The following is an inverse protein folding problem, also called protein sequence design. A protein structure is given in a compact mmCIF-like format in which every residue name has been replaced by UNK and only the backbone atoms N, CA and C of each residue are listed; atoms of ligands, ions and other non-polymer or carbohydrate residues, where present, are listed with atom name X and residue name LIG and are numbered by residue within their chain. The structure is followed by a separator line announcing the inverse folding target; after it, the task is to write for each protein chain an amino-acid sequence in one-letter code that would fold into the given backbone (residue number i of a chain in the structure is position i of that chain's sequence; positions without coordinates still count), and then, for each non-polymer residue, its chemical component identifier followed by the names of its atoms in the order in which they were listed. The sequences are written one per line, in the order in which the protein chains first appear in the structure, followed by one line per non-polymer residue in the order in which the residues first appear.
data_IF_420410300380
#
_entry.id   IF_420410300380
#
_cell.length_a   1.000
_cell.length_b   1.000
_cell.length_c   1.000
_cell.angle_alpha   90.00
_cell.angle_beta   90.00
_cell.angle_gamma   90.00
#
_symmetry.space_group_name_H-M   'P 1'
#
loop_
_entity.id
_entity.type
_entity.pdbx_description
1 polymer ?
#
# COMPACT_ATOMS: atom_id res chain seq x y z
N UNK A 1 -14.73 0.08 2.15
CA UNK A 1 -14.29 0.84 3.71
C UNK A 1 -12.84 0.46 4.44
N UNK A 2 -12.86 -0.70 4.54
CA UNK A 2 -11.67 -1.37 5.21
C UNK A 2 -10.00 -0.98 4.75
N UNK A 3 -10.26 -0.85 3.36
CA UNK A 3 -8.54 -0.34 2.53
C UNK A 3 -8.27 1.15 3.21
N UNK A 4 -9.19 2.25 2.92
CA UNK A 4 -8.62 3.22 3.24
C UNK A 4 -8.43 3.36 4.89
N UNK A 5 -9.05 2.66 5.59
CA UNK A 5 -9.50 2.93 6.76
C UNK A 5 -7.88 2.22 7.54
N UNK A 6 -7.40 1.08 6.87
CA UNK A 6 -6.29 0.57 6.88
C UNK A 6 -5.10 1.47 6.60
N UNK A 7 -5.57 2.09 5.39
CA UNK A 7 -4.44 3.01 5.78
C UNK A 7 -4.43 3.99 6.23
N UNK A 8 -5.53 4.86 7.20
CA UNK A 8 -5.23 6.13 7.85
C UNK A 8 -4.72 5.12 9.33
N UNK A 9 -5.02 3.89 9.72
CA UNK A 9 -4.47 3.33 10.73
C UNK A 9 -3.28 3.13 10.92
N UNK A 10 -2.02 3.08 9.80
CA UNK A 10 -1.14 2.46 9.47
C UNK A 10 -0.49 3.85 9.49
N UNK A 11 -1.08 4.80 9.01
CA UNK A 11 -0.45 6.73 8.82
C UNK A 11 -0.50 6.84 10.43
N UNK A 12 -1.46 6.47 11.07
CA UNK A 12 -1.88 6.69 12.56
C UNK A 12 -0.58 5.98 13.48
N UNK A 13 -0.16 4.80 12.98
CA UNK A 13 0.77 3.96 13.68
C UNK A 13 1.92 4.56 13.65
N UNK A 14 2.58 5.31 12.32
CA UNK A 14 3.22 5.63 12.18
C UNK A 14 4.05 7.08 13.11
N UNK A 15 2.49 8.07 13.34
CA UNK A 15 3.32 9.13 13.42
C UNK A 15 2.73 9.01 15.29
N UNK A 16 1.96 8.23 15.75
CA UNK A 16 1.73 8.25 17.42
C UNK A 16 2.32 7.12 18.23
N UNK A 17 3.43 6.14 17.10
CA UNK A 17 4.22 5.04 17.69
C UNK A 17 2.72 3.93 18.67
N UNK A 18 1.38 4.30 18.80
CA UNK A 18 0.54 3.49 19.74
C UNK A 18 0.20 1.97 19.26
N UNK A 19 0.07 1.41 19.98
CA UNK A 19 -0.63 -0.01 19.07
C UNK A 19 -2.01 -0.13 19.41
N UNK A 20 -2.68 0.51 19.44
CA UNK A 20 -3.86 0.62 18.86
C UNK A 20 -4.26 0.99 17.82
N UNK A 21 -3.25 1.46 16.80
CA UNK A 21 -3.58 1.90 15.57
C UNK A 21 -3.26 0.19 14.78
N UNK A 22 -1.99 0.10 15.50
CA UNK A 22 -1.70 -0.93 14.83
C UNK A 22 -2.63 -2.59 14.52
N UNK A 23 -3.43 -2.62 15.99
CA UNK A 23 -4.39 -3.86 15.94
C UNK A 23 -5.49 -2.89 14.82
N UNK A 24 -5.95 -1.70 14.50
CA UNK A 24 -6.89 -1.56 13.51
C UNK A 24 -6.40 -1.56 12.49
N UNK A 25 -5.14 -1.31 11.95
CA UNK A 25 -4.41 -1.89 10.69
C UNK A 25 -4.76 -3.60 10.92
N UNK A 26 -4.23 -4.13 11.39
CA UNK A 26 -4.22 -5.90 11.64
C UNK A 26 -5.46 -6.05 11.32
N UNK A 27 -6.92 -6.03 11.71
CA UNK A 27 -8.07 -6.30 11.84
C UNK A 27 -8.62 -5.92 9.98
N UNK A 28 -8.12 -4.39 9.29
CA UNK A 28 -8.26 -3.86 7.90
C UNK A 28 -7.50 -5.15 6.99
N UNK A 29 -6.53 -5.52 7.57
CA UNK A 29 -5.60 -6.74 6.46
C UNK A 29 -6.50 -7.74 6.76
N UNK A 30 -6.38 -8.47 7.68
CA UNK A 30 -7.52 -9.44 7.96
C UNK A 30 -8.83 -9.73 7.00
N UNK A 31 -9.51 -8.38 7.38
CA UNK A 31 -10.72 -8.62 6.36
C UNK A 31 -10.54 -8.62 4.52
N UNK A 32 -9.80 -8.05 4.56
CA UNK A 32 -9.14 -8.09 3.10
C UNK A 32 -8.65 -9.37 2.24
N UNK A 33 -7.98 -10.14 3.56
CA UNK A 33 -7.77 -11.75 3.68
C UNK A 33 -8.59 -12.62 2.96
N UNK A 34 -9.57 -12.22 3.74
CA UNK A 34 -10.35 -13.04 3.87
C UNK A 34 -11.53 -12.97 2.48
N UNK A 35 -11.54 -11.40 2.34
CA UNK A 35 -12.29 -10.80 0.89
C UNK A 35 -11.83 -11.95 -0.44
N UNK A 36 -10.04 -11.79 -0.52
CA UNK A 36 -9.13 -12.25 -1.41
C UNK A 36 -9.23 -13.83 -1.08
N UNK A 37 -9.30 -14.78 -0.42
CA UNK A 37 -9.57 -15.82 -0.10
C UNK A 37 -11.02 -16.48 -0.55
N UNK A 38 -11.68 -16.01 -0.09
CA UNK A 38 -12.68 -15.61 -1.02
C UNK A 38 -13.41 -15.64 -2.41
N UNK A 39 -12.06 -15.39 -3.20
CA UNK A 39 -12.59 -15.48 -4.71
C UNK A 39 -13.43 -13.53 -4.70
N UNK A 40 -13.30 -12.87 -4.11
CA UNK A 40 -13.78 -11.38 -4.48
C UNK A 40 -12.64 -10.95 -5.07
N UNK A 41 -13.22 -11.31 -6.57
CA UNK A 41 -11.84 -10.76 -7.66
C UNK A 41 -11.92 -9.15 -7.22
N UNK A 42 -11.10 -8.57 -7.32
CA UNK A 42 -10.74 -6.91 -7.00
C UNK A 42 -10.40 -6.39 -5.70
N UNK A 43 -9.82 -7.04 -5.14
CA UNK A 43 -9.17 -6.74 -3.53
C UNK A 43 -7.75 -6.88 -3.66
N UNK A 44 -7.10 -7.71 -3.83
CA UNK A 44 -5.61 -8.21 -3.90
C UNK A 44 -4.65 -7.13 -4.17
N UNK A 45 -4.94 -6.02 -5.03
CA UNK A 45 -3.88 -4.98 -4.97
C UNK A 45 -4.24 -4.19 -3.88
N UNK A 46 -4.81 -4.28 -3.07
CA UNK A 46 -5.16 -3.11 -1.74
C UNK A 46 -4.52 -4.35 -0.60
N UNK A 47 -4.75 -5.51 -0.40
CA UNK A 47 -4.08 -6.25 0.57
C UNK A 47 -2.90 -6.34 0.09
N UNK A 48 -2.28 -6.35 -0.69
CA UNK A 48 -0.86 -6.17 -1.41
C UNK A 48 -0.49 -4.47 -0.64
N UNK A 49 -0.87 -3.79 -1.31
CA UNK A 49 -0.79 -2.46 -0.42
C UNK A 49 -0.69 -2.13 1.03
N UNK A 50 -1.57 -2.29 1.60
CA UNK A 50 -1.37 -3.20 3.17
C UNK A 50 -0.48 -3.50 3.88
N UNK A 51 -0.41 -4.58 3.41
CA UNK A 51 0.62 -5.36 3.58
C UNK A 51 2.39 -4.86 3.19
N UNK A 52 2.25 -4.17 2.73
CA UNK A 52 3.75 -3.46 2.08
C UNK A 52 4.03 -2.30 2.98
N UNK A 53 2.93 -1.47 3.43
CA UNK A 53 2.70 -0.27 4.14
C UNK A 53 3.18 -0.63 5.88
N UNK A 54 2.08 -1.83 6.30
CA UNK A 54 2.59 -2.45 7.17
C UNK A 54 3.96 -3.27 7.78
N UNK A 55 4.55 -3.96 6.75
CA UNK A 55 5.97 -4.26 6.43
C UNK A 55 6.87 -2.98 6.45
N UNK A 56 6.84 -2.11 5.91
CA UNK A 56 7.53 -0.47 5.26
C UNK A 56 7.86 -0.07 7.09
N UNK A 57 7.41 -0.56 8.19
CA UNK A 57 7.48 -0.29 9.83
C UNK A 57 9.01 -0.93 10.19
N UNK A 58 9.01 -2.16 9.66
CA UNK A 58 9.71 -3.14 10.23
C UNK A 58 10.63 -4.19 9.54
N UNK A 59 9.86 -4.47 8.47
CA UNK A 59 10.84 -5.77 7.44
C UNK A 59 11.98 -5.31 6.38
N UNK A 60 12.15 -6.22 5.70
CA UNK A 60 12.96 -6.17 4.98
C UNK A 60 13.12 -5.47 3.73
N UNK A 61 13.87 -4.49 3.06
CA UNK A 61 13.59 -3.44 2.11
C UNK A 61 13.08 -4.36 0.74
N UNK A 62 13.74 -5.01 0.45
CA UNK A 62 13.35 -5.87 -1.14
C UNK A 62 12.05 -6.65 -1.09
N UNK A 63 11.51 -7.06 0.46
CA UNK A 63 10.01 -7.90 0.53
C UNK A 63 9.32 -6.85 0.67
N UNK A 64 9.45 -5.87 1.21
CA UNK A 64 8.42 -4.26 1.31
C UNK A 64 7.96 -3.85 -0.16
N UNK A 65 9.52 -3.70 -0.78
CA UNK A 65 9.22 -3.08 -2.59
C UNK A 65 8.54 -3.88 -3.68
N UNK A 66 8.99 -5.54 -3.17
CA UNK A 66 8.38 -6.43 -3.75
C UNK A 66 6.89 -5.94 -3.77
N UNK A 67 6.45 -6.01 -2.38
CA UNK A 67 4.78 -5.81 -2.34
C UNK A 67 4.15 -4.74 -3.00
N UNK A 68 5.19 -3.71 -2.67
CA UNK A 68 4.00 -2.34 -3.54
C UNK A 68 4.28 -2.44 -5.09
N UNK A 69 5.21 -3.33 -5.66
CA UNK A 69 5.63 -3.30 -7.39
C UNK A 69 4.44 -4.23 -7.73
N UNK A 70 4.09 -5.01 -6.76
CA UNK A 70 2.98 -6.23 -7.01
C UNK A 70 1.40 -5.72 -6.87
N UNK A 71 0.91 -4.71 -5.77
CA UNK A 71 0.13 -4.05 -5.91
C UNK A 71 -0.27 -3.09 -7.17
N UNK A 72 0.76 -2.25 -7.58
CA UNK A 72 1.15 -1.33 -8.61
C UNK A 72 0.05 -2.64 -9.88
N UNK A 73 1.16 -3.26 -9.74
CA UNK A 73 0.55 -4.41 -11.28
C UNK A 73 -0.77 -4.71 -11.34
N UNK A 74 -1.14 -5.19 -10.36
CA UNK A 74 -2.24 -5.69 -9.79
C UNK A 74 -3.68 -4.63 -10.04
N UNK A 75 -3.43 -3.40 -9.62
CA UNK A 75 -4.38 -2.70 -9.80
C UNK A 75 -4.51 -2.16 -11.32
N UNK A 76 -3.26 -1.80 -11.77
CA UNK A 76 -3.46 -1.30 -13.43
C UNK A 76 -3.44 -2.29 -14.11
N UNK A 77 -3.27 -3.83 -13.81
CA UNK A 77 -4.23 -5.07 -14.78
C UNK A 77 -5.12 -4.70 -14.64
N UNK A 78 -6.19 -3.80 -14.02
CA UNK A 78 -7.43 -4.69 -13.65
C UNK A 78 -8.32 -3.04 -13.63
N UNK A 79 -7.27 -2.46 -14.08
CA UNK A 79 -7.68 -0.86 -14.15
C UNK A 79 -8.26 0.21 -13.21
N UNK A 80 -7.82 -0.06 -11.95
CA UNK A 80 -7.65 0.48 -10.68
C UNK A 80 -6.69 1.68 -10.54
N UNK A 81 -6.87 3.06 -11.07
CA UNK A 81 -5.99 3.67 -12.32
C UNK A 81 -5.74 4.80 -10.16
N UNK A 82 -6.58 4.79 -9.57
CA UNK A 82 -6.83 5.54 -8.29
C UNK A 82 -5.70 4.93 -7.25
N UNK A 83 -5.93 3.70 -7.42
CA UNK A 83 -5.31 2.94 -6.62
C UNK A 83 -3.82 2.65 -7.46
N UNK A 84 -3.76 2.41 -8.13
CA UNK A 84 -2.26 2.35 -8.74
C UNK A 84 -1.80 3.49 -8.55
N UNK A 85 -2.07 4.49 -9.23
CA UNK A 85 -1.56 6.13 -8.09
C UNK A 85 -1.43 6.17 -6.90
N UNK A 86 -2.02 5.88 -5.95
CA UNK A 86 -1.76 5.69 -4.74
C UNK A 86 -0.84 4.87 -4.11
N UNK A 87 -0.91 3.63 -5.11
CA UNK A 87 0.45 2.39 -4.35
C UNK A 87 1.51 3.15 -4.79
N UNK A 88 1.66 3.85 -6.30
CA UNK A 88 3.45 4.55 -6.65
C UNK A 88 3.63 5.65 -5.99
N UNK A 89 2.68 6.74 -5.06
CA UNK A 89 2.88 7.51 -4.31
C UNK A 89 3.52 7.13 -3.15
N UNK A 90 3.08 5.77 -2.48
CA UNK A 90 3.62 5.42 -1.59
C UNK A 90 4.88 4.78 -1.56
N UNK A 91 4.78 3.88 -2.82
CA UNK A 91 5.92 3.43 -3.00
C UNK A 91 6.86 4.61 -3.12
N UNK A 92 7.13 5.60 -3.72
CA UNK A 92 7.78 6.74 -4.11
C UNK A 92 8.20 7.12 -2.05
N UNK A 93 7.12 7.28 -1.27
CA UNK A 93 7.51 7.57 -0.02
C UNK A 93 8.36 6.74 0.72
N UNK A 94 8.02 5.82 0.75
CA UNK A 94 9.30 4.34 1.06
C UNK A 94 10.51 4.53 0.44
N UNK A 95 10.59 4.41 -0.83
CA UNK A 95 12.10 4.82 -1.63
C UNK A 95 13.24 6.04 -0.82
N UNK A 96 12.24 6.99 -1.37
CA UNK A 96 12.35 8.47 -0.38
C UNK A 96 13.11 8.29 1.44
N UNK A 97 12.25 7.43 2.05
CA UNK A 97 12.91 7.17 3.50
C UNK A 97 14.10 6.27 3.58
N UNK A 98 14.23 5.84 2.78
CA UNK A 98 15.37 4.65 2.37
C UNK A 98 16.61 5.65 1.50
N UNK A 99 16.48 6.77 0.94
CA UNK A 99 17.62 6.66 0.29
C UNK A 99 17.91 6.99 -0.88
N UNK A 100 16.68 6.25 -1.96
CA UNK A 100 16.54 5.51 -3.12
C UNK A 100 16.12 7.01 -3.95
N UNK A 101 16.93 6.88 -5.21
CA UNK A 101 16.59 8.10 -6.05
C UNK A 101 15.59 7.87 -7.45
N UNK A 102 14.75 6.60 -6.93
CA UNK A 102 13.99 6.22 -7.65
C UNK A 102 12.54 6.44 -7.49
N UNK A 103 12.74 7.44 -6.16
CA UNK A 103 11.52 7.76 -5.54
C UNK A 103 10.66 8.95 -6.47
N UNK A 104 11.54 9.76 -7.33
CA UNK A 104 10.92 10.43 -7.78
C UNK A 104 10.31 10.40 -9.17
N UNK A 105 10.49 9.44 -9.94
CA UNK A 105 10.29 8.38 -10.87
C UNK A 105 8.95 7.97 -10.45
N UNK A 106 8.58 7.25 -9.62
CA UNK A 106 6.96 7.08 -8.63
C UNK A 106 6.39 7.66 -8.55
N UNK A 107 7.03 9.29 -8.24
CA UNK A 107 5.75 10.57 -7.78
C UNK A 107 5.23 11.03 -9.00
N UNK A 108 6.32 10.77 -10.42
CA UNK A 108 6.00 11.19 -11.32
C UNK A 108 5.07 10.47 -12.17
N UNK A 109 4.80 9.40 -11.93
CA UNK A 109 3.74 8.05 -12.38
C UNK A 109 2.65 8.51 -11.99
N UNK A 110 2.72 8.04 -10.45
CA UNK A 110 1.51 8.40 -9.60
C UNK A 110 0.46 9.72 -9.96
N UNK A 111 1.46 11.00 -10.22
CA UNK A 111 1.09 12.25 -10.79
C UNK A 111 -0.07 12.52 -12.30
N UNK A 112 0.72 11.40 -12.84
CA UNK A 112 0.25 11.28 -14.15
C UNK A 112 -1.00 9.96 -14.33
N UNK A 113 -0.91 9.54 -13.22
CA UNK A 113 -2.05 8.35 -13.21
C UNK A 113 -3.83 9.04 -12.77
N UNK A 114 -3.09 10.39 -11.73
CA UNK A 114 -4.24 11.13 -11.17
C UNK A 114 -5.01 12.55 -11.99
N UNK A 115 -3.79 12.53 -13.52
CA UNK A 115 -4.54 13.15 -14.22
C UNK A 115 -5.35 12.53 -15.25
N UNK A 116 -5.34 11.33 -15.30
CA UNK A 116 -6.66 10.38 -16.07
C UNK A 116 -8.07 10.60 -15.78
#
# INVERSE_FOLDING_TARGET
TDFYDGLAFLAMARKTNDMKWMSGASKAISKLERHVQYGKDNCEHKLLLLQAESNSLLGAFEDVFRKYKLSIAFAGKNGFIHEQAIANERLGDFLLKNGDTRASQYYGISNSLYLQ
#
